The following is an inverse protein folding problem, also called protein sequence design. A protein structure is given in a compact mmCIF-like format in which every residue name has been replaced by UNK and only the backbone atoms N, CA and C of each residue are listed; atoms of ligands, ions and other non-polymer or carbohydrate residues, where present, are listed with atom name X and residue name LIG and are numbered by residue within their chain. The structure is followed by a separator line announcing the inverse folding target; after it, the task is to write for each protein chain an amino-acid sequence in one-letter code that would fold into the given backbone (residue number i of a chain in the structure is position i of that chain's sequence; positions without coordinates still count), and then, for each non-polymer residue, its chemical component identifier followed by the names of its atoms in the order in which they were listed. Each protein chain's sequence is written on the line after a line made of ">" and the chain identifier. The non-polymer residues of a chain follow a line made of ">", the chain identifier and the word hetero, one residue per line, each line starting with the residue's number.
data_IF_458568878751
#
_entry.id   IF_458568878751
#
_cell.length_a   1.000
_cell.length_b   1.000
_cell.length_c   1.000
_cell.angle_alpha   90.00
_cell.angle_beta   90.00
_cell.angle_gamma   90.00
#
_symmetry.space_group_name_H-M   'P 1'
#
loop_
_entity.id
_entity.type
_entity.pdbx_description
1 polymer ?
#
# COMPACT_ATOMS: atom_id res chain seq x y z
N UNK A 1 -4.72 -12.31 3.84
CA UNK A 1 -4.19 -13.37 2.28
C UNK A 1 -2.90 -12.73 1.35
N UNK A 2 -2.86 -11.75 1.53
CA UNK A 2 -1.98 -10.60 0.85
C UNK A 2 -0.93 -10.59 1.26
N UNK A 3 -0.56 -10.64 2.23
CA UNK A 3 0.46 -10.26 3.37
C UNK A 3 1.44 -11.63 3.73
N UNK A 4 0.54 -12.97 3.73
CA UNK A 4 1.12 -14.48 3.63
C UNK A 4 2.16 -14.56 2.26
N UNK A 5 0.76 -14.11 1.06
CA UNK A 5 2.34 -14.21 -0.35
C UNK A 5 3.34 -13.81 -0.45
N UNK A 6 3.45 -13.00 0.37
CA UNK A 6 4.63 -12.26 0.36
C UNK A 6 5.47 -12.10 1.79
N UNK A 7 5.08 -12.83 2.32
CA UNK A 7 6.17 -13.66 4.06
C UNK A 7 7.12 -14.73 2.89
N UNK A 8 6.83 -15.50 1.68
CA UNK A 8 7.26 -16.16 1.18
C UNK A 8 8.59 -15.84 0.70
N UNK A 9 8.53 -14.20 0.05
CA UNK A 9 9.87 -13.26 -0.29
C UNK A 9 10.45 -12.85 0.55
N UNK A 10 10.44 -12.98 2.18
CA UNK A 10 11.22 -12.17 3.01
C UNK A 10 10.48 -10.57 3.55
N UNK A 11 9.27 -10.41 2.78
CA UNK A 11 8.60 -9.67 3.09
C UNK A 11 8.44 -8.52 1.96
N UNK A 12 7.57 -7.65 1.71
CA UNK A 12 7.09 -6.48 0.92
C UNK A 12 8.11 -5.82 0.99
N UNK A 13 8.63 -5.15 0.22
CA UNK A 13 9.26 -3.52 -0.34
C UNK A 13 8.45 -2.75 -0.14
N UNK A 14 6.83 -2.62 -0.29
CA UNK A 14 6.18 -1.57 -0.10
C UNK A 14 4.77 -1.83 0.36
N UNK A 15 4.46 -1.07 1.31
CA UNK A 15 3.07 -1.61 1.30
C UNK A 15 2.00 -0.05 2.15
N UNK A 16 1.07 -0.14 0.85
CA UNK A 16 0.09 1.11 1.37
C UNK A 16 -1.43 0.46 1.75
N UNK A 17 -1.61 0.66 2.99
CA UNK A 17 -3.02 0.41 3.46
C UNK A 17 -4.02 1.24 3.60
N UNK A 18 -4.92 0.98 2.82
CA UNK A 18 -6.58 2.22 2.89
C UNK A 18 -7.41 0.94 3.85
N UNK A 19 -7.69 1.90 5.28
CA UNK A 19 -8.50 1.25 5.97
C UNK A 19 -9.21 2.45 6.70
N UNK A 20 -11.05 1.91 6.96
CA UNK A 20 -11.17 3.02 8.32
C UNK A 20 -10.89 1.96 9.71
N UNK A 21 -10.25 0.75 9.97
CA UNK A 21 -9.95 0.03 10.75
C UNK A 21 -8.98 0.61 11.88
N UNK A 22 -9.76 0.72 12.97
CA UNK A 22 -8.81 1.73 14.12
C UNK A 22 -8.31 0.17 14.62
N UNK A 23 -7.02 0.70 15.13
CA UNK A 23 -5.48 -0.22 15.69
C UNK A 23 -6.35 -0.96 17.26
N UNK A 24 -7.39 -0.37 17.39
CA UNK A 24 -8.17 -0.96 19.19
C UNK A 24 -9.07 -2.17 19.24
N UNK A 25 -9.29 -2.53 17.76
CA UNK A 25 -9.98 -3.50 17.47
C UNK A 25 -9.21 -4.90 17.38
N UNK A 26 -7.93 -5.05 17.06
CA UNK A 26 -7.20 -6.20 17.71
C UNK A 26 -7.58 -7.19 16.63
N UNK A 27 -7.93 -6.83 15.26
CA UNK A 27 -8.83 -7.10 13.68
C UNK A 27 -7.38 -7.60 13.14
N UNK A 28 -7.00 -8.19 12.45
CA UNK A 28 -5.89 -8.18 11.15
C UNK A 28 -5.91 -6.85 10.29
N UNK A 29 -7.30 -6.47 10.01
CA UNK A 29 -8.03 -5.68 9.09
C UNK A 29 -7.48 -4.19 9.44
N UNK A 30 -7.30 -4.01 10.91
CA UNK A 30 -6.83 -2.50 11.92
C UNK A 30 -5.50 -2.60 12.17
N UNK A 31 -4.67 -3.72 12.00
CA UNK A 31 -3.53 -3.81 12.55
C UNK A 31 -2.46 -3.06 11.76
N UNK A 32 -1.35 -2.51 12.42
CA UNK A 32 -0.61 -1.57 12.35
C UNK A 32 0.13 -2.47 11.26
N UNK A 33 1.10 -1.08 10.69
CA UNK A 33 2.03 -1.73 9.52
C UNK A 33 3.42 -2.28 10.12
N UNK A 34 3.56 -2.36 11.24
CA UNK A 34 4.76 -2.70 12.62
C UNK A 34 4.28 -3.77 12.77
N UNK A 35 3.05 -3.88 12.99
CA UNK A 35 2.53 -5.52 13.46
C UNK A 35 3.01 -6.35 12.22
N UNK A 36 2.45 -6.15 10.80
CA UNK A 36 2.58 -7.03 9.51
C UNK A 36 4.74 -6.49 9.73
N UNK A 37 5.23 -5.76 9.97
CA UNK A 37 7.00 -5.79 9.84
C UNK A 37 7.24 -7.00 11.18
N UNK A 38 6.75 -7.08 12.03
CA UNK A 38 6.83 -7.85 13.01
C UNK A 38 6.76 -9.43 12.97
N UNK A 39 5.44 -9.49 12.17
CA UNK A 39 5.06 -10.87 11.46
C UNK A 39 5.81 -11.20 10.05
N UNK A 40 7.31 -10.58 9.86
CA UNK A 40 7.86 -10.33 7.93
C UNK A 40 6.84 -10.33 7.29
N UNK A 41 5.72 -10.21 7.03
CA UNK A 41 4.46 -9.88 5.66
C UNK A 41 5.30 -8.68 5.28
N UNK A 42 6.30 -7.57 6.02
CA UNK A 42 6.75 -6.81 5.67
C UNK A 42 7.90 -6.33 5.92
N UNK A 43 8.82 -5.96 5.05
CA UNK A 43 10.20 -6.25 5.15
C UNK A 43 10.76 -5.04 5.68
N UNK A 44 11.76 -4.94 7.34
CA UNK A 44 11.81 -3.97 7.88
C UNK A 44 12.41 -2.94 7.40
N UNK A 45 13.20 -2.76 5.94
CA UNK A 45 13.28 -2.28 5.46
C UNK A 45 12.44 -0.96 4.73
N UNK A 46 11.29 -1.69 4.63
CA UNK A 46 10.22 -0.95 3.69
C UNK A 46 9.68 0.48 4.65
N UNK A 47 9.20 1.00 3.78
CA UNK A 47 8.29 2.32 4.07
C UNK A 47 6.78 2.32 4.43
N UNK A 48 6.25 1.71 5.17
CA UNK A 48 4.64 1.22 5.07
C UNK A 48 4.06 2.32 5.12
N UNK A 49 2.66 2.71 4.71
CA UNK A 49 1.86 3.73 5.04
C UNK A 49 0.64 3.42 5.24
N UNK A 50 0.01 3.60 6.41
CA UNK A 50 -1.79 3.43 6.61
C UNK A 50 -2.27 4.94 6.40
N UNK A 51 -3.28 4.67 5.65
CA UNK A 51 -4.25 5.84 5.76
C UNK A 51 -5.28 5.40 5.97
N UNK A 52 -5.99 6.25 7.11
CA UNK A 52 -7.22 5.73 8.14
C UNK A 52 -8.17 6.80 7.15
N UNK A 53 -8.83 6.29 6.52
CA UNK A 53 -9.93 6.86 5.75
C UNK A 53 -10.68 6.06 4.60
N UNK A 54 -12.37 6.31 4.33
CA UNK A 54 -12.50 5.38 3.40
C UNK A 54 -11.66 5.18 1.92
N UNK A 55 -11.78 4.23 1.18
CA UNK A 55 -11.36 4.02 -0.10
C UNK A 55 -11.94 4.30 -1.00
N UNK A 56 -13.15 4.63 -0.93
CA UNK A 56 -14.31 5.62 -2.13
C UNK A 56 -13.81 6.53 -2.13
N UNK A 57 -13.01 7.28 -1.23
CA UNK A 57 -12.94 8.90 -1.19
C UNK A 57 -11.74 9.09 -1.72
N UNK A 58 -10.53 7.83 -0.91
CA UNK A 58 -9.12 8.18 -0.93
C UNK A 58 -8.44 7.44 -2.15
N UNK A 59 -8.96 6.78 -2.90
CA UNK A 59 -8.45 5.72 -3.73
C UNK A 59 -8.72 6.20 -4.96
N UNK A 60 -9.68 7.38 -5.85
CA UNK A 60 -9.21 8.36 -6.65
C UNK A 60 -8.06 9.23 -7.00
N UNK A 61 -8.21 10.04 -5.59
CA UNK A 61 -6.93 10.85 -5.39
C UNK A 61 -5.63 10.35 -5.30
N UNK A 62 -5.24 8.93 -5.00
CA UNK A 62 -4.07 8.33 -5.25
C UNK A 62 -3.96 8.10 -6.83
N UNK A 63 -5.06 7.43 -7.36
CA UNK A 63 -5.09 7.35 -8.97
C UNK A 63 -4.52 8.51 -9.34
N UNK A 64 -5.07 9.67 -9.15
CA UNK A 64 -4.74 10.37 -10.13
C UNK A 64 -3.29 11.45 -9.88
N UNK A 65 -3.23 10.92 -8.62
CA UNK A 65 -1.62 11.89 -8.62
C UNK A 65 -0.66 10.91 -8.66
N UNK A 66 -0.83 9.20 -9.07
CA UNK A 66 0.03 8.16 -9.03
C UNK A 66 0.02 7.48 -10.28
N UNK A 67 -0.73 6.70 -10.80
CA UNK A 67 -1.45 5.96 -12.13
C UNK A 67 -1.02 6.78 -13.19
N UNK A 68 -2.21 7.39 -12.63
CA UNK A 68 -2.63 8.49 -13.89
C UNK A 68 -1.66 9.33 -14.65
N UNK A 69 -0.76 9.99 -13.64
CA UNK A 69 0.74 10.55 -14.27
C UNK A 69 1.32 9.73 -14.40
N UNK A 70 1.65 8.38 -14.27
CA UNK A 70 2.73 7.71 -15.13
C UNK A 70 2.59 6.80 -16.14
N UNK A 71 1.12 7.21 -16.36
CA UNK A 71 0.73 6.31 -17.71
C UNK A 71 0.52 7.85 -18.54
N UNK A 72 0.02 8.81 -18.25
CA UNK A 72 0.20 10.35 -19.14
C UNK A 72 1.67 11.02 -19.47
N UNK A 73 2.87 10.63 -18.69
CA UNK A 73 4.11 11.01 -19.03
C UNK A 73 4.41 9.54 -19.74
N UNK A 74 4.29 8.16 -19.66
CA UNK A 74 4.54 7.44 -20.67
C UNK A 74 4.33 7.48 -22.03
N UNK A 75 2.94 7.60 -21.96
CA UNK A 75 2.36 7.80 -23.49
C UNK A 75 3.38 9.19 -23.90
N UNK A 76 3.49 10.01 -23.46
CA UNK A 76 4.18 11.62 -24.01
C UNK A 76 5.49 11.10 -24.33
N UNK A 77 6.19 10.26 -23.59
CA UNK A 77 8.09 9.36 -23.80
C UNK A 77 7.61 8.79 -25.61
N UNK A 78 6.84 8.17 -25.23
CA UNK A 78 6.80 7.15 -26.61
C UNK A 78 6.23 7.84 -27.76
N UNK A 79 5.40 9.19 -27.91
CA UNK A 79 5.21 9.71 -28.93
C UNK A 79 6.39 10.21 -29.36
N UNK A 80 7.54 10.53 -28.53
CA UNK A 80 8.46 11.73 -28.94
C UNK A 80 9.84 10.68 -29.26
N UNK A 81 9.37 9.29 -29.47
CA UNK A 81 10.79 8.48 -30.12
C UNK A 81 10.09 8.31 -31.14
#
# INVERSE_FOLDING_TARGET
>A
TLGNANLMRNGADYAVYINTGLEYDGSDAGATPDEAVSWGKIRSAAKPVKVHSDATLIFPLIVAQTFAQYVQKKTSINSTN
#
